data_IF_460720713576
#
_entry.id   IF_460720713576
#
_cell.length_a   1.000
_cell.length_b   1.000
_cell.length_c   1.000
_cell.angle_alpha   90.00
_cell.angle_beta   90.00
_cell.angle_gamma   90.00
#
_symmetry.space_group_name_H-M   'P 1'
#
loop_
_entity.id
_entity.type
_entity.pdbx_description
1 polymer ?
#
# COMPACT_ATOMS: atom_id res chain seq x y z
N UNK A 1 3.43 -1.15 36.86
CA UNK A 1 4.07 -2.17 36.28
C UNK A 1 4.98 -1.48 35.23
N UNK A 2 6.71 -1.83 35.86
CA UNK A 2 7.56 -0.83 34.92
C UNK A 2 7.08 -1.22 33.58
N UNK A 3 6.18 -0.71 32.11
CA UNK A 3 6.73 -0.49 30.79
C UNK A 3 7.73 -0.90 30.40
N UNK A 4 8.99 -1.92 30.72
CA UNK A 4 10.10 -2.35 30.43
C UNK A 4 9.39 -2.42 28.54
N UNK A 5 9.94 -0.93 27.94
CA UNK A 5 9.90 -1.13 26.37
C UNK A 5 11.02 -2.46 25.54
N UNK A 6 10.09 -2.95 24.78
CA UNK A 6 10.84 -4.38 24.38
C UNK A 6 12.04 -4.19 23.80
N UNK A 7 12.97 -4.99 24.19
CA UNK A 7 14.61 -4.76 23.27
C UNK A 7 14.79 -5.84 22.60
N UNK A 8 15.31 -5.54 21.34
CA UNK A 8 15.30 -6.45 20.33
C UNK A 8 16.75 -7.38 19.96
N UNK A 9 16.33 -8.53 20.37
CA UNK A 9 17.02 -9.74 20.45
C UNK A 9 18.03 -10.34 19.04
N UNK A 10 17.74 -10.44 18.51
CA UNK A 10 18.44 -10.91 16.79
C UNK A 10 17.54 -12.00 16.46
N UNK A 11 15.99 -12.18 17.23
CA UNK A 11 15.35 -13.42 16.63
C UNK A 11 14.52 -12.73 15.11
N UNK A 12 14.24 -13.60 14.61
CA UNK A 12 13.66 -14.12 13.21
C UNK A 12 12.14 -12.63 13.61
N UNK A 13 12.25 -12.11 12.55
CA UNK A 13 11.25 -11.11 12.33
C UNK A 13 9.99 -11.47 11.58
N UNK A 14 8.89 -11.44 12.44
CA UNK A 14 7.30 -11.96 11.86
C UNK A 14 6.37 -10.92 11.24
N UNK A 15 6.14 -10.59 10.04
CA UNK A 15 5.32 -9.37 10.12
C UNK A 15 3.70 -10.18 10.21
N UNK A 16 2.92 -10.08 10.69
CA UNK A 16 1.50 -10.68 10.93
C UNK A 16 0.67 -9.68 10.10
N UNK A 17 -0.25 -10.67 8.67
CA UNK A 17 -1.40 -9.78 8.02
C UNK A 17 -2.37 -9.98 9.26
N UNK A 18 -3.45 -8.59 9.01
CA UNK A 18 -4.28 -8.35 9.95
C UNK A 18 -5.29 -9.46 9.77
N UNK A 19 -5.82 -10.46 9.44
CA UNK A 19 -6.46 -11.46 9.40
C UNK A 19 -5.86 -12.26 10.62
N UNK A 20 -4.13 -12.54 10.75
CA UNK A 20 -3.87 -12.87 11.41
C UNK A 20 -3.42 -12.82 13.11
N UNK A 21 -3.84 -11.20 13.22
CA UNK A 21 -3.74 -10.39 14.34
C UNK A 21 -5.29 -10.57 15.25
N UNK A 22 -6.55 -10.47 14.17
CA UNK A 22 -8.12 -10.80 14.11
C UNK A 22 -7.84 -12.09 14.81
N UNK A 23 -7.31 -13.18 14.05
CA UNK A 23 -7.36 -14.87 14.62
C UNK A 23 -6.74 -14.33 16.05
N UNK A 24 -5.83 -14.21 16.15
CA UNK A 24 -4.87 -14.17 17.87
C UNK A 24 -6.12 -13.78 19.00
N UNK A 25 -7.11 -12.26 18.20
CA UNK A 25 -8.15 -12.19 19.13
C UNK A 25 -9.17 -12.94 19.51
N UNK A 26 -9.81 -13.60 18.40
CA UNK A 26 -10.96 -14.21 18.30
C UNK A 26 -10.35 -15.54 18.62
N UNK A 27 -9.24 -16.51 18.43
CA UNK A 27 -9.31 -18.00 18.35
C UNK A 27 -7.21 -17.60 19.69
N UNK A 28 -7.92 -17.70 21.14
CA UNK A 28 -6.94 -17.60 22.33
C UNK A 28 -6.22 -19.10 22.38
N UNK A 29 -5.96 -19.50 21.46
CA UNK A 29 -4.94 -20.83 21.54
C UNK A 29 -3.67 -20.39 21.87
N UNK A 30 -3.20 -20.70 23.33
CA UNK A 30 -2.25 -20.18 23.91
C UNK A 30 -1.30 -21.00 23.55
N UNK A 31 -1.05 -21.86 22.94
CA UNK A 31 -0.02 -22.84 22.15
C UNK A 31 0.12 -21.74 21.14
N UNK A 32 -0.27 -20.99 20.30
CA UNK A 32 -0.23 -20.57 18.68
C UNK A 32 0.59 -19.45 19.12
N UNK A 33 -0.32 -18.64 20.05
CA UNK A 33 0.31 -17.36 20.36
C UNK A 33 1.59 -17.12 21.48
N UNK A 34 1.83 -18.36 22.39
CA UNK A 34 3.22 -18.58 22.80
C UNK A 34 4.26 -19.07 21.82
N UNK A 35 3.91 -19.93 21.10
CA UNK A 35 4.67 -20.46 19.77
C UNK A 35 5.38 -19.36 18.95
N UNK A 36 4.49 -18.75 18.49
CA UNK A 36 4.26 -17.39 17.52
C UNK A 36 5.46 -16.04 18.49
N UNK A 37 5.41 -16.07 20.00
CA UNK A 37 6.02 -14.87 21.07
C UNK A 37 7.38 -15.87 21.20
N UNK A 38 7.23 -16.82 21.30
CA UNK A 38 8.92 -17.34 21.62
C UNK A 38 9.83 -17.36 20.45
N UNK A 39 9.18 -17.62 18.97
CA UNK A 39 10.15 -17.78 18.04
C UNK A 39 10.35 -16.71 17.11
N UNK A 40 9.62 -15.79 17.46
CA UNK A 40 10.02 -14.47 16.77
C UNK A 40 9.72 -12.88 17.46
N UNK A 41 10.55 -12.07 16.91
CA UNK A 41 10.05 -10.76 16.99
C UNK A 41 8.71 -10.12 15.97
N UNK A 42 7.85 -9.85 16.62
CA UNK A 42 6.23 -9.19 16.10
C UNK A 42 6.97 -8.14 15.67
N UNK A 43 6.27 -7.58 14.40
CA UNK A 43 6.45 -6.20 13.82
C UNK A 43 5.01 -6.04 13.31
N UNK A 44 5.04 -4.70 13.50
CA UNK A 44 3.60 -3.81 12.44
C UNK A 44 4.64 -2.82 11.97
N UNK A 45 3.86 -2.04 11.00
CA UNK A 45 3.73 -0.85 10.38
C UNK A 45 2.35 0.14 10.26
N UNK A 46 2.47 0.81 9.75
CA UNK A 46 1.66 2.04 9.57
C UNK A 46 0.47 1.65 8.72
N UNK A 47 0.45 0.96 8.04
CA UNK A 47 -0.61 -0.15 7.57
C UNK A 47 -1.32 -0.82 8.09
N UNK A 48 -0.36 -1.58 9.24
CA UNK A 48 -1.43 -1.94 10.64
C UNK A 48 -2.29 -0.97 11.31
N UNK A 49 -1.46 0.10 11.47
CA UNK A 49 -2.37 0.90 12.08
C UNK A 49 -3.45 1.36 11.53
N UNK A 50 -3.43 1.75 9.98
CA UNK A 50 -4.65 2.22 9.12
C UNK A 50 -5.62 1.35 9.41
N UNK A 51 -5.23 -0.35 9.25
CA UNK A 51 -6.32 -1.43 9.59
C UNK A 51 -6.60 -0.93 10.69
N UNK A 52 -6.12 -1.07 11.84
CA UNK A 52 -6.57 -1.12 13.03
C UNK A 52 -7.70 -0.10 13.57
N UNK A 53 -7.60 1.19 12.54
CA UNK A 53 -8.26 2.58 12.99
C UNK A 53 -9.62 2.52 11.91
N UNK A 54 -9.44 1.71 10.72
CA UNK A 54 -10.58 1.24 10.08
C UNK A 54 -11.35 0.43 10.76
N UNK A 55 -11.45 -0.46 12.24
CA UNK A 55 -12.05 -1.64 12.97
C UNK A 55 -12.77 -0.20 14.17
N UNK A 56 -12.80 0.58 13.85
CA UNK A 56 -13.59 1.58 15.03
C UNK A 56 -13.38 1.00 16.57
N UNK A 57 -13.95 0.81 17.46
CA UNK A 57 -13.98 0.79 18.53
C UNK A 57 -13.40 -0.91 19.00
N UNK A 58 -13.21 -1.74 17.90
CA UNK A 58 -12.50 -2.86 18.11
C UNK A 58 -11.32 -2.76 18.04
N UNK A 59 -9.98 -1.83 17.86
CA UNK A 59 -8.75 -1.20 17.65
C UNK A 59 -8.36 -1.41 18.85
N UNK A 60 -8.68 -1.26 19.76
CA UNK A 60 -8.08 -1.22 20.91
C UNK A 60 -7.85 -3.13 21.36
N UNK A 61 -8.60 -3.57 21.07
CA UNK A 61 -8.38 -5.06 21.26
C UNK A 61 -6.85 -5.25 20.84
N UNK A 62 -6.64 -5.19 19.28
CA UNK A 62 -5.66 -5.08 18.14
C UNK A 62 -4.48 -4.16 18.50
N UNK A 63 -4.33 -3.73 19.63
CA UNK A 63 -3.41 -2.79 20.30
C UNK A 63 -2.52 -3.37 21.23
N UNK A 64 -3.52 -3.74 21.98
CA UNK A 64 -3.43 -4.60 23.10
C UNK A 64 -2.97 -6.15 22.71
N UNK A 65 -3.57 -6.94 22.15
CA UNK A 65 -2.49 -7.80 21.41
C UNK A 65 -1.13 -7.26 20.91
N UNK A 66 -1.00 -6.45 19.74
CA UNK A 66 0.62 -5.98 19.58
C UNK A 66 1.48 -5.87 20.98
N UNK A 67 0.76 -5.48 22.30
CA UNK A 67 1.45 -4.73 23.22
C UNK A 67 1.78 -6.28 24.01
N UNK A 68 0.68 -7.28 24.06
CA UNK A 68 0.84 -8.42 24.62
C UNK A 68 2.28 -9.42 23.68
N UNK A 69 2.40 -9.15 22.81
CA UNK A 69 3.31 -9.84 21.72
C UNK A 69 4.23 -9.13 21.50
N UNK A 70 4.56 -8.35 22.09
CA UNK A 70 5.64 -7.27 22.51
C UNK A 70 6.27 -6.72 21.14
N UNK A 71 5.32 -6.03 20.40
CA UNK A 71 5.33 -6.28 18.55
C UNK A 71 6.02 -4.62 18.57
N UNK A 72 6.78 -4.82 17.81
CA UNK A 72 7.96 -3.66 17.56
C UNK A 72 7.48 -2.56 16.04
N UNK A 73 7.57 -1.59 16.28
CA UNK A 73 6.97 -0.87 15.18
C UNK A 73 8.11 -0.60 13.66
N UNK A 74 7.93 -0.90 12.83
CA UNK A 74 8.54 -0.77 11.09
C UNK A 74 8.09 0.15 11.01
N UNK A 75 9.42 1.42 10.85
CA UNK A 75 9.43 2.30 9.92
C UNK A 75 10.74 2.81 9.07
N UNK A 76 9.86 3.18 7.48
CA UNK A 76 10.81 3.51 7.12
C UNK A 76 11.68 4.39 7.00
N UNK A 77 13.06 4.50 6.81
CA UNK A 77 13.92 5.43 6.67
C UNK A 77 14.11 6.44 5.52
N UNK A 78 14.14 7.34 5.72
CA UNK A 78 14.56 8.78 4.73
C UNK A 78 15.74 9.19 5.33
N UNK A 79 16.85 9.70 4.27
CA UNK A 79 17.43 10.89 4.31
C UNK A 79 16.67 12.19 4.31
N UNK A 80 17.95 12.84 4.83
CA UNK A 80 17.83 14.50 5.19
C UNK A 80 16.57 15.42 4.09
N UNK A 81 16.39 14.40 3.00
CA UNK A 81 15.78 15.33 1.88
C UNK A 81 14.27 14.66 2.29
N UNK A 82 14.20 13.49 2.86
CA UNK A 82 12.87 13.26 3.07
C UNK A 82 12.77 12.07 2.31
N UNK A 83 13.79 11.65 1.57
CA UNK A 83 13.56 10.77 0.22
C UNK A 83 13.59 9.42 0.98
N UNK A 84 13.40 8.58 0.43
CA UNK A 84 13.15 7.10 1.03
C UNK A 84 14.31 6.54 0.89
N UNK A 85 14.89 5.85 1.52
CA UNK A 85 16.15 5.16 1.39
C UNK A 85 16.44 3.57 0.97
N UNK A 86 15.25 2.85 1.19
CA UNK A 86 14.78 1.86 0.83
C UNK A 86 15.05 0.76 1.85
N UNK A 87 15.70 1.32 3.21
CA UNK A 87 16.00 0.52 4.55
C UNK A 87 14.27 1.11 5.42
N UNK A 88 14.45 0.38 6.49
CA UNK A 88 13.12 0.62 7.55
C UNK A 88 14.02 0.46 8.64
N UNK A 89 13.33 0.68 9.34
CA UNK A 89 13.72 0.76 11.11
C UNK A 89 13.02 0.07 12.25
N UNK A 90 13.22 -0.72 13.11
CA UNK A 90 12.64 -1.23 14.13
C UNK A 90 12.84 -0.30 15.52
N UNK A 91 11.11 0.47 15.97
CA UNK A 91 11.24 1.10 16.92
C UNK A 91 10.79 0.68 18.19
N UNK A 92 11.42 0.40 19.39
CA UNK A 92 10.68 0.18 20.88
C UNK A 92 9.73 1.39 21.07
N UNK A 93 8.75 0.75 20.58
CA UNK A 93 7.35 1.94 21.26
C UNK A 93 6.35 1.16 21.60
N UNK A 94 5.68 1.71 22.60
CA UNK A 94 3.84 0.91 22.54
C UNK A 94 3.30 1.03 21.43
N UNK A 95 2.23 0.58 21.01
CA UNK A 95 1.13 0.17 20.00
C UNK A 95 0.54 1.17 19.91
N UNK A 96 -0.07 1.43 21.05
CA UNK A 96 -0.72 2.75 21.71
C UNK A 96 -0.41 3.81 21.34
N UNK A 97 0.90 4.61 22.03
CA UNK A 97 1.66 5.49 21.67
C UNK A 97 2.02 5.87 20.45
N UNK A 98 2.57 4.88 19.56
CA UNK A 98 2.32 4.72 17.91
C UNK A 98 1.09 4.78 17.18
N UNK A 99 0.02 4.14 18.04
CA UNK A 99 -1.10 4.48 17.14
C UNK A 99 -1.66 6.16 17.81
N UNK A 100 -1.33 6.51 18.09
CA UNK A 100 -2.00 7.83 18.87
C UNK A 100 -1.00 9.03 18.39
N UNK A 101 0.50 8.51 17.47
CA UNK A 101 1.34 9.31 16.90
C UNK A 101 0.85 9.29 15.66
N UNK A 102 0.30 8.47 14.98
CA UNK A 102 -0.17 8.15 14.24
C UNK A 102 -1.61 8.73 13.55
N UNK A 103 -2.26 8.30 14.39
CA UNK A 103 -3.48 9.65 14.12
C UNK A 103 -3.19 10.74 14.23
N UNK A 104 -2.51 11.24 15.09
CA UNK A 104 -2.53 12.92 15.27
C UNK A 104 -1.46 13.86 14.19
N UNK A 105 -0.32 13.03 13.77
CA UNK A 105 0.80 13.26 13.70
C UNK A 105 0.86 13.32 11.71
N UNK A 106 0.21 11.75 11.40
CA UNK A 106 0.38 11.32 9.85
C UNK A 106 -0.32 11.31 9.20
N UNK A 107 -1.75 10.72 9.86
CA UNK A 107 -3.30 10.45 9.47
C UNK A 107 -3.61 11.40 8.83
N UNK A 108 -3.59 12.87 9.52
CA UNK A 108 -4.95 13.67 8.68
C UNK A 108 -3.90 14.39 7.62
N UNK A 109 -2.72 14.46 7.50
CA UNK A 109 -1.86 14.65 6.37
C UNK A 109 -2.43 13.77 5.01
N UNK A 110 -1.48 12.67 5.34
CA UNK A 110 -1.58 11.52 4.58
C UNK A 110 -3.20 10.98 3.59
N UNK A 111 -4.18 10.58 5.27
CA UNK A 111 -5.72 10.06 4.45
C UNK A 111 -6.24 11.06 3.75
N UNK A 112 -6.38 12.01 3.81
CA UNK A 112 -7.04 12.75 2.83
C UNK A 112 -6.63 13.35 1.39
N UNK A 113 -5.45 12.88 0.87
CA UNK A 113 -5.05 12.75 -0.01
C UNK A 113 -4.44 11.53 -0.87
N UNK A 114 -4.09 10.69 -0.14
CA UNK A 114 -4.61 9.06 -0.64
C UNK A 114 -5.76 8.87 -0.81
N UNK A 115 -6.72 9.34 -0.03
CA UNK A 115 -8.23 8.83 -0.34
C UNK A 115 -8.52 9.45 -1.74
N UNK A 116 -8.35 10.56 -2.24
CA UNK A 116 -8.68 11.45 -3.29
C UNK A 116 -8.11 11.20 -4.20
N UNK A 117 -6.26 10.73 -4.15
CA UNK A 117 -5.55 10.39 -5.36
C UNK A 117 -6.18 8.71 -5.48
N UNK A 118 -6.46 7.90 -4.57
CA UNK A 118 -6.99 6.40 -5.23
C UNK A 118 -8.22 6.82 -5.68
N UNK A 119 -8.71 7.43 -6.11
CA UNK A 119 -10.25 7.53 -6.53
C UNK A 119 -10.03 7.37 -8.44
N UNK A 120 -9.12 7.82 -8.73
CA UNK A 120 -9.33 7.35 -10.02
C UNK A 120 -8.70 6.07 -10.28
N UNK A 121 -7.69 5.51 -9.49
CA UNK A 121 -7.50 3.81 -9.18
C UNK A 121 -8.92 3.31 -9.23
N UNK A 122 -9.42 3.73 -8.04
CA UNK A 122 -10.85 3.25 -7.62
C UNK A 122 -11.99 3.15 -9.19
N UNK A 123 -12.31 4.15 -10.01
CA UNK A 123 -12.73 4.37 -11.16
C UNK A 123 -12.10 3.24 -11.92
N UNK A 124 -10.81 2.98 -12.09
CA UNK A 124 -10.18 1.84 -13.16
C UNK A 124 -10.59 0.72 -12.52
N UNK A 125 -10.71 0.62 -11.49
CA UNK A 125 -11.43 -0.87 -10.88
C UNK A 125 -13.24 -0.98 -11.21
N UNK A 126 -13.26 -0.30 -11.94
CA UNK A 126 -15.46 -0.19 -12.19
C UNK A 126 -15.81 0.48 -11.07
N UNK A 127 -15.70 1.09 -10.22
CA UNK A 127 -16.08 1.77 -9.42
C UNK A 127 -16.83 3.17 -9.81
N UNK A 128 -17.18 4.15 -9.19
CA UNK A 128 -17.16 5.92 -8.90
C UNK A 128 -18.10 5.53 -10.31
N UNK A 129 -19.05 4.89 -10.18
CA UNK A 129 -20.20 4.65 -11.58
C UNK A 129 -21.20 5.93 -11.69
N UNK A 130 -21.33 6.61 -12.67
CA UNK A 130 -21.81 7.80 -12.77
C UNK A 130 -21.25 9.29 -12.37
N UNK A 131 -20.08 9.28 -12.21
CA UNK A 131 -18.45 10.07 -11.97
C UNK A 131 -18.19 9.85 -13.55
N UNK A 132 -17.82 11.00 -13.77
CA UNK A 132 -16.64 11.55 -15.12
C UNK A 132 -15.17 11.65 -14.79
N UNK A 133 -14.24 11.28 -15.17
CA UNK A 133 -12.98 11.72 -14.81
C UNK A 133 -13.08 13.46 -13.65
N UNK A 134 -13.50 14.50 -14.82
CA UNK A 134 -13.52 15.77 -14.19
C UNK A 134 -14.03 15.83 -12.56
N UNK A 135 -15.06 15.21 -12.38
CA UNK A 135 -15.93 14.87 -11.27
C UNK A 135 -14.54 14.54 -10.04
N UNK A 136 -14.01 13.55 -10.52
CA UNK A 136 -12.82 12.57 -9.97
C UNK A 136 -11.53 14.01 -9.60
N UNK A 137 -11.68 14.40 -11.22
CA UNK A 137 -10.43 16.09 -10.98
C UNK A 137 -10.59 16.40 -9.73
N UNK A 138 -12.02 17.43 -9.72
CA UNK A 138 -12.40 18.43 -8.94
C UNK A 138 -12.25 17.75 -7.33
N UNK A 139 -12.68 16.68 -6.99
CA UNK A 139 -12.29 16.26 -5.41
C UNK A 139 -10.90 16.08 -5.00
N UNK A 140 -9.85 15.44 -6.25
CA UNK A 140 -8.54 15.54 -6.07
C UNK A 140 -7.90 16.90 -5.91
N UNK A 141 -8.22 17.69 -6.44
CA UNK A 141 -7.54 19.57 -6.67
C UNK A 141 -8.36 20.29 -5.44
N UNK A 142 -9.19 19.66 -4.75
CA UNK A 142 -10.02 20.03 -3.77
C UNK A 142 -9.19 19.70 -2.40
N UNK A 143 -9.15 18.31 -2.58
CA UNK A 143 -7.59 17.76 -1.45
C UNK A 143 -6.60 18.30 -1.66
N UNK A 144 -5.80 18.75 -2.55
CA UNK A 144 -4.67 18.96 -3.04
C UNK A 144 -4.26 20.31 -2.33
N UNK A 145 -5.53 21.51 -2.83
CA UNK A 145 -5.84 22.71 -2.17
C UNK A 145 -5.76 22.71 -0.60
N UNK A 146 -6.70 21.94 -0.27
CA UNK A 146 -6.98 21.81 1.69
C UNK A 146 -5.63 21.79 2.05
N UNK A 147 -4.03 21.08 1.41
CA UNK A 147 -2.86 20.27 2.02
C UNK A 147 -1.92 21.54 1.61
N UNK A 148 -2.50 22.34 0.74
CA UNK A 148 -1.56 23.67 0.16
C UNK A 148 -2.15 24.43 1.33
N UNK A 149 -3.21 24.78 1.44
CA UNK A 149 -3.51 25.66 2.83
C UNK A 149 -2.86 25.47 4.08
N UNK A 150 -3.47 23.96 4.82
CA UNK A 150 -2.49 23.73 6.02
C UNK A 150 -0.99 23.69 5.89
N UNK A 151 -0.38 23.58 5.12
CA UNK A 151 1.52 24.26 5.00
C UNK A 151 0.98 25.91 4.91
N UNK A 152 0.66 26.64 4.16
CA UNK A 152 0.37 27.82 4.64
C UNK A 152 0.42 28.10 6.35
N UNK A 153 -1.04 28.01 6.41
CA UNK A 153 -1.02 27.87 7.81
C UNK A 153 -0.28 27.52 9.08
N UNK A 154 0.59 26.69 8.83
CA UNK A 154 2.14 26.02 9.51
C UNK A 154 3.31 27.34 9.48
N UNK A 155 3.11 27.17 7.79
CA UNK A 155 4.23 28.75 7.78
C UNK A 155 4.12 30.05 8.59
N UNK A 156 2.64 30.15 8.87
CA UNK A 156 2.01 31.55 9.44
C UNK A 156 2.75 31.54 10.54
N UNK A 157 2.04 30.10 11.60
CA UNK A 157 2.75 29.93 12.69
C UNK A 157 3.96 30.02 13.16
N UNK A 158 4.93 29.54 12.13
CA UNK A 158 5.78 29.53 12.45
C UNK A 158 6.91 31.38 12.46
N UNK A 159 6.65 32.17 11.97
CA UNK A 159 6.83 33.52 12.10
C UNK A 159 6.79 34.43 13.47
N UNK A 160 5.89 33.35 14.58
CA UNK A 160 5.62 33.94 15.62
C UNK A 160 6.92 33.49 16.84
N UNK A 161 7.62 32.25 16.28
CA UNK A 161 9.05 31.91 17.53
C UNK A 161 10.10 32.76 17.04
N UNK A 162 10.68 33.95 16.87
CA UNK A 162 11.92 34.58 16.52
C UNK A 162 12.70 34.36 15.79
N UNK A 163 13.19 33.70 14.82
CA UNK A 163 13.44 33.43 13.89
C UNK A 163 13.39 34.30 12.75
N UNK A 164 14.01 35.10 11.99
CA UNK A 164 14.07 36.31 11.17
C UNK A 164 12.90 35.69 9.78
N UNK A 165 12.12 35.02 10.11
CA UNK A 165 10.97 34.79 9.07
C UNK A 165 10.61 35.43 7.93
N UNK A 166 11.19 36.50 7.61
CA UNK A 166 10.82 37.39 6.52
C UNK A 166 10.84 36.78 5.30
N UNK A 167 11.27 35.46 4.66
CA UNK A 167 10.87 35.03 3.84
C UNK A 167 10.70 33.51 3.59
N UNK A 168 10.03 32.84 4.68
CA UNK A 168 9.98 31.27 4.25
C UNK A 168 8.61 31.54 4.41
N UNK A 169 7.70 32.42 4.59
CA UNK A 169 6.10 32.79 4.14
C UNK A 169 6.22 32.82 2.95
N UNK A 170 6.71 33.98 2.38
CA UNK A 170 6.34 34.17 0.95
C UNK A 170 6.89 33.31 0.35
N UNK A 171 8.14 32.59 0.58
CA UNK A 171 8.80 31.35 -0.28
C UNK A 171 7.63 30.34 -0.03
N UNK A 172 7.12 29.45 0.74
CA UNK A 172 6.18 28.71 0.93
C UNK A 172 4.53 28.85 0.42
N UNK A 173 4.16 30.39 -0.02
CA UNK A 173 3.23 30.67 0.01
C UNK A 173 3.26 30.39 -2.38
N UNK A 174 4.43 30.98 -1.93
CA UNK A 174 4.51 31.01 -3.90
C UNK A 174 5.19 29.41 -4.32
N UNK A 175 5.50 28.74 -3.60
CA UNK A 175 5.73 26.91 -3.80
C UNK A 175 4.29 27.12 -4.22
N UNK A 176 3.22 26.55 -2.85
CA UNK A 176 2.01 26.26 -2.98
C UNK A 176 1.38 26.43 -3.96
N UNK A 177 1.22 27.91 -4.25
CA UNK A 177 0.27 28.69 -5.83
C UNK A 177 1.25 27.72 -6.96
N UNK A 178 2.17 27.48 -6.73
CA UNK A 178 3.09 26.83 -8.18
C UNK A 178 2.25 25.56 -8.48
N UNK A 179 2.49 24.66 -7.35
CA UNK A 179 2.40 23.83 -7.03
C UNK A 179 0.66 23.08 -7.47
N UNK A 180 -0.40 24.03 -6.80
CA UNK A 180 -1.78 23.80 -7.04
C UNK A 180 -1.80 24.16 -8.74
N UNK A 181 -1.15 24.99 -9.19
CA UNK A 181 -1.41 25.35 -10.84
C UNK A 181 -1.04 23.98 -12.13
N UNK A 182 -0.01 23.52 -11.27
CA UNK A 182 0.56 22.37 -11.80
C UNK A 182 0.08 20.89 -11.13
N UNK A 183 -0.82 20.91 -10.67
CA UNK A 183 -1.23 19.48 -9.90
C UNK A 183 -2.37 19.57 -11.39
N UNK A 184 -3.23 21.13 -11.01
CA UNK A 184 -4.40 21.16 -11.90
C UNK A 184 -4.22 21.14 -13.21
N UNK A 185 -2.94 21.21 -14.15
CA UNK A 185 -2.84 21.18 -14.92
C UNK A 185 -2.50 19.27 -15.59
N UNK A 186 -1.64 19.00 -14.88
CA UNK A 186 -1.45 17.82 -14.68
C UNK A 186 -2.60 17.01 -14.98
N UNK A 187 -3.53 17.31 -13.82
CA UNK A 187 -4.95 16.43 -14.03
C UNK A 187 -5.72 16.60 -15.35
N UNK A 188 -5.53 17.78 -15.83
CA UNK A 188 -6.58 18.54 -17.05
C UNK A 188 -5.98 17.53 -18.02
N UNK A 189 -4.31 17.56 -18.16
CA UNK A 189 -3.72 16.71 -19.28
C UNK A 189 -3.90 15.24 -19.49
N UNK A 190 -3.87 14.52 -18.13
CA UNK A 190 -3.92 13.38 -17.71
C UNK A 190 -5.45 12.63 -18.08
N UNK A 191 -6.56 13.41 -18.04
CA UNK A 191 -7.94 13.33 -18.20
C UNK A 191 -7.89 13.50 -20.00
N UNK A 192 -7.21 14.38 -20.54
CA UNK A 192 -7.69 14.62 -21.70
C UNK A 192 -6.77 13.29 -22.71
N UNK A 193 -5.54 12.77 -22.23
CA UNK A 193 -5.03 11.47 -22.77
C UNK A 193 -5.90 10.34 -22.75
N UNK A 194 -6.58 10.30 -21.30
CA UNK A 194 -7.35 9.10 -21.07
C UNK A 194 -8.72 9.05 -21.61
N UNK A 195 -9.13 10.16 -22.21
CA UNK A 195 -10.03 10.30 -23.22
C UNK A 195 -9.99 9.84 -24.56
N UNK A 196 -8.76 10.22 -24.91
CA UNK A 196 -8.53 8.85 -26.39
C UNK A 196 -8.76 7.80 -26.38
N UNK A 197 -9.01 7.00 -25.23
CA UNK A 197 -9.14 5.85 -25.58
C UNK A 197 -10.17 5.17 -25.00
N UNK A 198 -10.99 6.22 -24.27
CA UNK A 198 -12.30 5.62 -23.07
C UNK A 198 -13.67 6.49 -23.55
N UNK A 199 -14.82 6.17 -24.22
CA UNK A 199 -15.95 6.49 -25.27
C UNK A 199 -16.75 6.58 -23.56
N UNK A 200 -16.72 5.86 -22.92
CA UNK A 200 -17.69 5.62 -21.76
C UNK A 200 -17.35 5.81 -20.37
N UNK A 201 -17.44 7.26 -20.01
CA UNK A 201 -16.53 8.04 -18.76
C UNK A 201 -17.32 6.99 -17.74
N UNK A 202 -18.58 7.43 -17.69
CA UNK A 202 -19.76 6.68 -16.62
C UNK A 202 -19.74 5.44 -16.25
N UNK A 203 -19.50 4.63 -17.11
CA UNK A 203 -19.49 3.60 -16.66
C UNK A 203 -17.91 2.71 -17.08
N UNK A 204 -17.17 3.18 -17.07
CA UNK A 204 -15.59 3.07 -17.38
C UNK A 204 -15.30 1.56 -16.41
N UNK A 205 -14.68 0.84 -16.01
CA UNK A 205 -13.56 -0.20 -15.76
C UNK A 205 -12.40 -0.75 -16.52
N UNK A 206 -11.33 0.20 -16.89
CA UNK A 206 -9.80 -0.07 -17.55
C UNK A 206 -9.61 -1.68 -17.10
N UNK A 207 -9.73 -1.95 -15.39
CA UNK A 207 -10.11 -3.48 -16.11
C UNK A 207 -10.34 -4.40 -16.56
N UNK A 208 -11.59 -4.39 -16.71
CA UNK A 208 -12.67 -5.55 -17.32
C UNK A 208 -12.10 -4.98 -18.49
N UNK A 209 -12.06 -3.58 -19.04
CA UNK A 209 -12.02 -3.67 -20.20
C UNK A 209 -10.33 -4.20 -20.67
N UNK A 210 -9.33 -3.96 -19.98
CA UNK A 210 -8.35 -4.55 -20.34
C UNK A 210 -7.70 -6.26 -20.05
N UNK A 211 -8.98 -6.66 -19.25
CA UNK A 211 -8.93 -8.24 -19.64
C UNK A 211 -9.47 -8.79 -20.83
N UNK A 212 -10.73 -7.86 -21.11
CA UNK A 212 -11.61 -8.03 -22.39
C UNK A 212 -10.77 -7.95 -23.52
N UNK A 213 -10.07 -6.57 -23.87
CA UNK A 213 -9.01 -6.68 -25.32
C UNK A 213 -7.98 -8.02 -24.68
N UNK A 214 -7.13 -8.53 -23.90
CA UNK A 214 -6.12 -9.50 -24.15
C UNK A 214 -6.91 -10.79 -24.24
N UNK A 215 -7.79 -11.33 -24.26
CA UNK A 215 -8.47 -12.22 -23.83
C UNK A 215 -8.24 -13.08 -22.92
N UNK A 216 -7.09 -12.35 -21.78
CA UNK A 216 -6.18 -13.16 -20.72
C UNK A 216 -7.07 -12.29 -19.15
N UNK A 217 -7.43 -13.48 -18.53
CA UNK A 217 -7.84 -13.19 -17.26
C UNK A 217 -8.28 -14.63 -15.93
N UNK A 218 -8.59 -14.24 -14.99
CA UNK A 218 -8.71 -15.15 -13.92
C UNK A 218 -8.49 -16.75 -14.79
N UNK A 219 -9.53 -17.23 -15.48
CA UNK A 219 -9.57 -18.32 -16.27
C UNK A 219 -8.14 -19.12 -16.36
N UNK A 220 -7.45 -18.29 -17.14
CA UNK A 220 -5.99 -18.22 -17.72
C UNK A 220 -5.25 -18.35 -16.94
N UNK A 221 -5.26 -17.38 -15.90
CA UNK A 221 -4.04 -17.22 -14.98
C UNK A 221 -3.73 -18.38 -13.71
N UNK A 222 -4.84 -18.25 -13.14
CA UNK A 222 -5.28 -18.81 -11.69
C UNK A 222 -4.86 -20.25 -11.44
N UNK A 223 -4.34 -20.99 -12.76
CA UNK A 223 -3.48 -22.20 -13.12
C UNK A 223 -2.36 -22.39 -12.67
N UNK A 224 -1.73 -21.47 -12.97
CA UNK A 224 -0.57 -20.98 -12.64
C UNK A 224 -0.06 -20.95 -11.64
N UNK A 225 0.73 -21.98 -11.47
CA UNK A 225 1.60 -22.77 -9.91
C UNK A 225 2.83 -22.20 -9.95
N UNK A 226 2.99 -21.94 -9.30
CA UNK A 226 4.75 -21.78 -8.19
C UNK A 226 5.78 -23.17 -8.70
N UNK A 227 6.99 -22.88 -8.96
CA UNK A 227 7.93 -21.95 -9.20
C UNK A 227 7.57 -20.95 -10.21
N UNK A 228 7.91 -19.35 -10.96
CA UNK A 228 8.36 -18.69 -11.38
C UNK A 228 7.09 -17.96 -12.03
N UNK A 229 5.98 -18.06 -11.25
CA UNK A 229 4.62 -16.98 -11.23
C UNK A 229 5.04 -16.19 -12.10
N UNK A 230 5.44 -15.22 -12.09
CA UNK A 230 5.68 -13.48 -12.82
C UNK A 230 6.21 -13.49 -13.93
N UNK A 231 7.15 -14.56 -14.40
CA UNK A 231 7.42 -15.00 -15.37
C UNK A 231 6.92 -15.89 -16.69
N UNK A 232 5.85 -16.80 -15.98
CA UNK A 232 4.82 -17.53 -16.29
C UNK A 232 3.56 -16.78 -17.17
N UNK A 233 3.09 -15.60 -15.89
CA UNK A 233 2.03 -14.59 -16.40
C UNK A 233 2.85 -13.78 -17.57
N UNK A 234 3.89 -13.21 -17.53
CA UNK A 234 4.56 -12.53 -18.75
C UNK A 234 4.39 -12.99 -19.96
N UNK A 235 4.86 -14.34 -19.49
CA UNK A 235 5.06 -15.37 -20.94
C UNK A 235 3.33 -15.33 -21.63
N UNK A 236 2.49 -15.54 -21.12
CA UNK A 236 1.46 -15.30 -21.99
C UNK A 236 1.02 -14.35 -22.43
N UNK A 237 1.37 -12.47 -21.81
CA UNK A 237 1.86 -11.47 -22.60
C UNK A 237 2.41 -10.67 -23.22
N UNK A 238 3.15 -11.53 -23.22
CA UNK A 238 4.84 -11.51 -24.32
C UNK A 238 4.16 -11.84 -25.98
N UNK A 239 3.37 -12.99 -25.95
CA UNK A 239 3.01 -12.85 -26.87
C UNK A 239 1.63 -12.53 -28.38
N UNK A 240 1.30 -11.30 -27.06
CA UNK A 240 0.00 -10.80 -27.51
C UNK A 240 0.43 -9.69 -28.41
N UNK A 241 0.15 -9.48 -29.62
CA UNK A 241 0.59 -8.29 -30.68
C UNK A 241 0.61 -6.70 -30.11
N UNK A 242 -0.09 -6.41 -29.26
CA UNK A 242 0.12 -4.97 -28.71
C UNK A 242 1.88 -5.06 -27.83
N UNK A 243 2.08 -6.18 -27.40
CA UNK A 243 3.30 -6.07 -26.19
C UNK A 243 4.39 -6.23 -27.31
N UNK A 244 4.47 -6.96 -28.26
CA UNK A 244 5.34 -7.06 -29.09
C UNK A 244 5.94 -6.17 -29.97
N UNK A 245 4.92 -5.13 -30.57
CA UNK A 245 5.22 -3.80 -30.78
C UNK A 245 5.53 -2.76 -30.26
N UNK A 246 5.23 -3.02 -28.91
CA UNK A 246 5.98 -1.35 -28.14
C UNK A 246 7.21 -2.04 -27.06
N UNK A 247 8.05 -2.94 -27.56
CA UNK A 247 9.31 -3.35 -26.78
C UNK A 247 9.55 -3.86 -25.27
N UNK A 248 8.05 -4.32 -24.98
CA UNK A 248 7.53 -4.25 -23.42
C UNK A 248 8.18 -5.16 -23.07
N UNK A 249 9.07 -4.93 -21.91
CA UNK A 249 10.12 -6.27 -21.45
C UNK A 249 9.16 -6.68 -20.25
N UNK A 250 9.56 -7.40 -19.31
CA UNK A 250 8.68 -7.89 -17.89
C UNK A 250 8.76 -6.64 -16.92
N UNK A 251 9.20 -6.15 -16.86
CA UNK A 251 10.32 -5.31 -15.65
C UNK A 251 9.10 -3.89 -15.67
N UNK A 252 9.07 -3.71 -17.48
CA UNK A 252 7.72 -2.76 -17.70
C UNK A 252 6.40 -2.98 -17.55
N UNK A 253 6.39 -4.03 -17.92
CA UNK A 253 4.99 -4.38 -17.72
C UNK A 253 4.67 -4.73 -16.16
N UNK A 254 5.37 -5.11 -15.05
CA UNK A 254 5.22 -5.10 -13.95
C UNK A 254 5.81 -3.74 -12.96
N UNK A 255 6.12 -2.88 -14.09
CA UNK A 255 5.84 -1.24 -13.17
C UNK A 255 7.39 -1.33 -12.53
N UNK A 256 8.22 -2.28 -12.86
CA UNK A 256 9.43 -2.54 -11.92
C UNK A 256 10.81 -2.02 -12.65
N UNK A 257 10.54 -1.05 -13.69
CA UNK A 257 12.04 -0.87 -14.45
C UNK A 257 12.31 0.26 -13.73
N UNK A 258 12.06 1.59 -13.89
CA UNK A 258 12.69 2.83 -13.86
C UNK A 258 11.51 3.37 -12.90
N UNK A 259 11.58 4.00 -11.75
CA UNK A 259 10.26 4.43 -11.32
C UNK A 259 10.04 5.96 -12.18
N UNK A 260 8.61 5.80 -12.40
CA UNK A 260 8.12 6.95 -13.45
C UNK A 260 7.95 8.18 -12.57
N UNK A 261 7.87 7.91 -10.88
CA UNK A 261 7.53 9.51 -10.28
C UNK A 261 8.92 9.74 -9.44
N UNK A 262 9.85 8.67 -9.51
CA UNK A 262 11.32 9.27 -8.96
C UNK A 262 12.30 9.29 -9.67
N UNK A 263 13.55 10.06 -9.98
CA UNK A 263 14.51 9.45 -10.88
C UNK A 263 15.54 8.65 -10.05
N UNK A 264 15.15 7.45 -9.99
CA UNK A 264 16.35 6.26 -9.32
C UNK A 264 15.06 5.29 -9.51
N UNK A 265 16.19 4.14 -9.22
CA UNK A 265 15.46 2.55 -9.16
C UNK A 265 14.38 2.63 -7.91
N UNK A 266 13.60 1.79 -8.19
CA UNK A 266 12.78 1.02 -7.57
C UNK A 266 13.71 0.71 -6.01
N UNK A 267 13.08 0.73 -5.03
CA UNK A 267 13.23 -0.49 -3.62
C UNK A 267 12.78 -1.35 -3.80
N UNK A 268 13.39 -2.56 -3.10
CA UNK A 268 12.50 -3.79 -2.87
C UNK A 268 10.67 -3.44 -2.23
N UNK A 269 10.42 -2.64 -1.57
CA UNK A 269 8.93 -2.95 -1.24
C UNK A 269 8.06 -2.59 -2.31
N UNK A 270 8.51 -1.53 -2.52
CA UNK A 270 7.54 -0.37 -3.98
C UNK A 270 7.77 -1.54 -5.07
N UNK A 271 9.00 -2.87 -5.71
CA UNK A 271 8.50 -3.36 -6.81
C UNK A 271 7.66 -4.30 -6.21
N UNK A 272 7.51 -5.22 -5.10
CA UNK A 272 6.48 -5.86 -4.25
C UNK A 272 5.46 -5.30 -4.41
N UNK A 273 5.16 -4.37 -4.63
CA UNK A 273 3.88 -3.35 -4.21
C UNK A 273 3.62 -3.47 -5.34
N UNK A 274 3.87 -2.63 -6.64
CA UNK A 274 4.13 -2.62 -8.11
C UNK A 274 3.66 -4.08 -8.51
N UNK A 275 4.03 -5.18 -8.52
CA UNK A 275 3.97 -6.78 -8.95
C UNK A 275 2.79 -7.14 -8.50
N UNK A 276 2.70 -6.79 -7.13
CA UNK A 276 1.49 -7.61 -6.72
C UNK A 276 0.12 -7.04 -7.09
N UNK A 277 0.00 -5.06 -7.57
CA UNK A 277 -1.05 -4.86 -7.70
C UNK A 277 -1.20 -5.26 -9.09
N UNK A 278 -0.28 -5.35 -10.05
CA UNK A 278 -0.25 -5.62 -11.61
C UNK A 278 -0.78 -7.10 -11.80
N UNK A 279 -0.47 -8.03 -10.74
CA UNK A 279 -1.26 -9.50 -10.69
C UNK A 279 -2.59 -9.46 -10.48
N UNK A 280 -2.95 -8.56 -9.66
CA UNK A 280 -4.67 -8.20 -9.21
C UNK A 280 -5.33 -7.88 -10.45
N UNK A 281 -4.56 -6.90 -11.64
CA UNK A 281 -4.97 -6.03 -12.74
C UNK A 281 -5.38 -7.24 -13.61
N UNK A 282 -4.53 -8.22 -13.93
CA UNK A 282 -4.12 -8.81 -15.11
C UNK A 282 -5.23 -10.35 -14.49
N UNK A 283 -5.23 -10.27 -13.32
CA UNK A 283 -6.57 -11.79 -12.90
C UNK A 283 -5.83 -12.93 -12.14
N UNK A 284 -4.57 -12.63 -12.12
CA UNK A 284 -4.09 -13.61 -11.24
C UNK A 284 -4.65 -13.59 -9.82
N UNK A 285 -5.55 -14.41 -9.09
CA UNK A 285 -5.67 -14.65 -7.77
C UNK A 285 -6.27 -13.22 -7.30
N UNK A 286 -7.11 -12.42 -8.00
CA UNK A 286 -7.65 -11.46 -7.74
C UNK A 286 -8.48 -10.78 -6.59
N UNK A 287 -8.40 -9.69 -6.14
CA UNK A 287 -9.32 -9.23 -4.96
C UNK A 287 -10.95 -9.14 -6.02
N UNK A 288 -11.79 -9.80 -4.99
CA UNK A 288 -13.10 -9.91 -5.15
C UNK A 288 -13.72 -8.33 -4.93
N UNK A 289 -14.56 -8.09 -5.86
CA UNK A 289 -15.44 -6.93 -5.68
C UNK A 289 -15.01 -5.39 -5.59
N UNK A 290 -14.06 -5.35 -6.55
CA UNK A 290 -13.51 -4.07 -6.22
C UNK A 290 -13.40 -2.80 -6.93
N UNK A 291 -14.60 -2.86 -7.68
CA UNK A 291 -15.82 -1.55 -7.93
C UNK A 291 -16.48 -1.06 -6.30
N UNK A 292 -16.61 -1.99 -5.41
CA UNK A 292 -16.98 -0.83 -4.28
C UNK A 292 -16.00 -0.50 -3.28
N UNK A 293 -15.67 0.34 -2.81
CA UNK A 293 -14.85 1.31 -2.07
C UNK A 293 -14.21 0.92 -1.23
N UNK A 294 -14.91 0.20 -0.27
CA UNK A 294 -14.87 -0.44 0.69
C UNK A 294 -13.63 -2.02 0.78
N UNK A 295 -13.75 -2.45 -0.91
CA UNK A 295 -12.95 -4.18 -0.93
C UNK A 295 -11.64 -3.60 -1.35
N UNK A 296 -11.89 -2.32 -2.60
CA UNK A 296 -10.73 -1.80 -2.93
C UNK A 296 -9.75 -1.20 -2.10
N UNK A 297 -10.48 -0.96 -1.39
CA UNK A 297 -9.25 -0.51 0.14
C UNK A 297 -8.84 -0.95 0.58
N UNK A 298 -9.50 -2.44 1.26
CA UNK A 298 -9.11 -3.97 1.70
C UNK A 298 -7.78 -4.22 0.61
N UNK A 299 -7.52 -4.65 -0.53
CA UNK A 299 -7.26 -4.98 -1.35
C UNK A 299 -5.73 -4.38 -1.78
N UNK A 300 -5.70 -2.83 -1.65
CA UNK A 300 -4.45 -1.41 -1.51
C UNK A 300 -4.12 -2.16 0.27
N UNK A 301 -4.74 -2.37 1.13
CA UNK A 301 -4.22 -2.69 2.63
C UNK A 301 -3.10 -4.05 2.13
N UNK A 302 -3.76 -5.20 1.41
CA UNK A 302 -3.14 -6.51 1.15
C UNK A 302 -1.84 -5.89 0.55
N UNK A 303 -1.70 -5.45 -0.82
CA UNK A 303 -0.37 -5.28 -1.34
C UNK A 303 0.08 -3.87 -0.26
N UNK A 304 -0.12 -3.42 0.66
CA UNK A 304 0.29 -2.46 1.62
C UNK A 304 1.20 -3.35 2.86
N UNK A 305 0.37 -4.82 2.87
CA UNK A 305 1.30 -5.63 3.90
C UNK A 305 2.23 -6.56 3.19
N UNK A 306 2.06 -6.78 1.94
CA UNK A 306 3.22 -7.18 0.91
C UNK A 306 4.39 -6.54 1.13
N UNK A 307 3.67 -5.71 0.40
CA UNK A 307 5.04 -4.45 0.76
C UNK A 307 6.18 -4.47 1.94
N UNK A 308 5.48 -3.56 3.11
CA UNK A 308 5.90 -3.94 4.67
C UNK A 308 6.58 -5.01 4.96
N UNK A 309 6.11 -5.75 4.56
CA UNK A 309 6.41 -7.25 4.89
C UNK A 309 7.97 -8.01 4.25
N UNK A 310 7.90 -7.16 2.75
CA UNK A 310 9.41 -7.64 2.81
C UNK A 310 10.31 -7.22 3.29
N UNK A 311 10.51 -6.59 4.60
CA UNK A 311 11.78 -6.03 5.33
C UNK A 311 11.29 -6.96 6.62
N UNK A 312 10.66 -8.42 6.55
CA UNK A 312 10.45 -9.15 7.80
C UNK A 312 11.55 -10.45 7.34
N UNK A 313 11.71 -11.37 7.93
CA UNK A 313 11.98 -12.38 7.74
C UNK A 313 10.91 -13.53 7.17
N UNK A 314 9.63 -13.25 7.93
CA UNK A 314 8.31 -13.79 7.95
C UNK A 314 7.28 -13.06 7.56
N UNK A 315 6.29 -13.42 6.97
CA UNK A 315 4.84 -12.57 6.66
C UNK A 315 4.18 -13.40 7.00
N UNK A 316 3.08 -14.14 7.90
CA UNK A 316 2.50 -14.67 8.45
C UNK A 316 0.53 -14.18 7.97
N UNK A 317 -0.18 -15.47 6.89
CA UNK A 317 -1.70 -14.46 6.68
C UNK A 317 -2.13 -16.21 6.08
N UNK A 318 -3.34 -15.86 6.42
CA UNK A 318 -4.28 -16.83 5.77
C UNK A 318 -4.76 -16.90 5.02
N UNK A 319 -5.09 -15.79 4.27
CA UNK A 319 -5.48 -15.33 2.78
C UNK A 319 -4.71 -15.74 1.74
N UNK A 320 -5.55 -16.85 0.61
CA UNK A 320 -4.62 -18.18 -0.25
C UNK A 320 -3.92 -16.58 -1.26
N UNK A 321 -5.20 -15.83 -1.37
CA UNK A 321 -4.76 -14.66 -2.72
C UNK A 321 -3.27 -14.04 -2.07
N UNK A 322 -3.69 -13.27 -1.26
CA UNK A 322 -2.69 -12.58 -0.83
C UNK A 322 -1.10 -13.71 -0.78
N UNK A 323 -1.51 -14.76 -0.32
CA UNK A 323 0.12 -15.80 0.01
C UNK A 323 0.04 -15.81 -1.45
N UNK A 324 -0.48 -16.27 -2.39
CA UNK A 324 -0.05 -16.57 -3.98
C UNK A 324 0.93 -15.56 -4.42
N UNK A 325 0.18 -14.21 -3.71
CA UNK A 325 0.27 -13.41 -5.12
C UNK A 325 1.48 -12.43 -4.18
N UNK A 326 2.01 -12.31 -2.63
CA UNK A 326 3.41 -12.59 -2.17
C UNK A 326 4.54 -13.16 -2.20
N UNK A 327 4.09 -14.99 -2.30
CA UNK A 327 5.32 -15.56 -2.62
C UNK A 327 5.92 -15.20 -4.47
N UNK A 328 4.38 -15.10 -5.32
CA UNK A 328 4.87 -14.25 -6.52
C UNK A 328 5.89 -13.28 -7.18
N UNK A 329 5.42 -12.37 -6.09
CA UNK A 329 6.65 -11.13 -5.90
C UNK A 329 7.80 -11.35 -5.07
N UNK A 330 7.68 -12.58 -4.43
CA UNK A 330 8.96 -12.47 -3.27
C UNK A 330 10.13 -13.73 -4.41
N UNK A 331 9.27 -14.37 -4.94
CA UNK A 331 10.31 -15.49 -5.35
C UNK A 331 10.79 -14.37 -6.62
N UNK A 332 9.88 -13.87 -7.16
CA UNK A 332 10.74 -12.94 -8.47
C UNK A 332 12.01 -11.91 -7.84
N UNK A 333 11.56 -11.36 -7.32
CA UNK A 333 12.45 -10.27 -6.70
C UNK A 333 13.87 -11.01 -5.88
N UNK A 334 13.93 -12.03 -5.53
CA UNK A 334 14.53 -12.74 -4.62
C UNK A 334 14.86 -11.91 -2.96
N UNK A 335 13.30 -11.69 -2.29
CA UNK A 335 13.63 -11.54 -1.56
C UNK A 335 13.44 -12.38 -0.20
N UNK A 336 13.95 -12.14 0.70
CA UNK A 336 14.48 -13.03 1.26
C UNK A 336 13.24 -13.04 2.70
N UNK A 337 12.68 -12.34 2.39
CA UNK A 337 11.36 -13.05 3.08
C UNK A 337 10.56 -13.78 2.74
N UNK A 338 10.06 -15.28 3.50
CA UNK A 338 9.10 -16.04 4.04
C UNK A 338 7.77 -16.01 4.03
N UNK A 339 6.68 -16.29 3.20
CA UNK A 339 5.01 -16.42 3.09
C UNK A 339 4.96 -17.38 4.31
N UNK A 340 4.67 -17.82 5.52
CA UNK A 340 3.80 -18.97 5.97
C UNK A 340 2.41 -18.60 5.87
N UNK A 341 1.68 -19.47 5.24
CA UNK A 341 0.63 -20.01 5.43
C UNK A 341 -0.21 -20.04 7.18
N UNK A 342 -1.08 -19.44 7.76
CA UNK A 342 -1.65 -20.10 8.85
C UNK A 342 -3.30 -21.18 8.58
N UNK A 343 -3.31 -21.98 9.02
CA UNK A 343 -4.45 -23.33 8.64
C UNK A 343 -4.96 -23.37 10.10
N UNK A 344 -6.10 -23.46 10.69
CA UNK A 344 -6.54 -23.67 11.31
C UNK A 344 -6.80 -25.09 11.16
N UNK A 345 -6.97 -26.24 12.13
CA UNK A 345 -7.71 -27.73 11.92
C UNK A 345 -8.53 -27.63 13.04
N UNK A 346 -9.98 -27.71 12.70
CA UNK A 346 -11.15 -28.21 13.61
C UNK A 346 -10.47 -29.40 13.98
N UNK A 347 -10.11 -29.95 15.36
CA UNK A 347 -10.56 -31.39 16.05
C UNK A 347 -11.62 -31.95 15.98
N UNK A 348 -11.77 -32.83 15.50
CA UNK A 348 -13.25 -33.42 14.88
C UNK A 348 -14.22 -34.56 15.70
#
# INVERSE_FOLDING_TARGET
MSNSVPKYKGQPTAYLDHNILDLLIKSSSIEFQSEVKASYQIIYSDESLKEIKRTGERGELFLNKLEELNAMYLRLVTNNKFELTGDATLHEVSPIDAFKYYCNSVEPIYQQIEKSNSQSLLKFFGGRRGNSFDDINAEQIASFNGLMEHLEELSDACKYDGVEGLHLGDTIFNLTKTMRSQYKQLLEYSTNELRKHIDDEEFFSGVNDYRSRTGVGPVQLNNIDEPDVVKKIWTVFSEIDAYENYNMSLEKFFGIDVSPIYDRQQFLFEKVRSIYNVLNIVGYQPDSKMAKEKRFVAAMSDAGHASMGSFADYVFSRDQAFIKKARAAYEYLNAKTRVIEVRLFDEK
#
